data_IF_906942759500
#
_entry.id   IF_906942759500
#
_cell.length_a   1.000
_cell.length_b   1.000
_cell.length_c   1.000
_cell.angle_alpha   90.00
_cell.angle_beta   90.00
_cell.angle_gamma   90.00
#
_symmetry.space_group_name_H-M   'P 1'
#
loop_
_entity.id
_entity.type
_entity.pdbx_description
1 polymer ?
#
# COMPACT_ATOMS: atom_id res chain seq x y z
N UNK A 1 -14.83 38.65 -66.29
CA UNK A 1 -13.98 39.07 -66.16
C UNK A 1 -12.62 38.02 -65.39
N UNK A 2 -11.51 37.80 -66.10
CA UNK A 2 -10.73 36.54 -65.61
C UNK A 2 -10.02 36.81 -65.09
N UNK A 3 -10.22 36.09 -63.72
CA UNK A 3 -8.63 36.41 -62.45
C UNK A 3 -7.71 35.73 -63.43
N UNK A 4 -6.38 36.49 -63.22
CA UNK A 4 -5.13 35.91 -63.28
C UNK A 4 -4.61 34.97 -62.84
N UNK A 5 -4.01 34.20 -64.03
CA UNK A 5 -3.59 32.81 -63.44
C UNK A 5 -2.63 32.65 -61.91
N UNK A 6 -1.96 33.88 -62.07
CA UNK A 6 -0.99 34.34 -61.46
C UNK A 6 -1.11 34.49 -59.62
N UNK A 7 -2.60 35.28 -59.58
CA UNK A 7 -3.04 35.50 -58.72
C UNK A 7 -3.71 34.57 -58.23
N UNK A 8 -4.62 33.41 -58.83
CA UNK A 8 -4.95 31.78 -58.03
C UNK A 8 -4.02 31.19 -57.44
N UNK A 9 -2.49 31.10 -58.18
CA UNK A 9 -1.69 30.10 -57.79
C UNK A 9 -1.11 30.85 -56.81
N UNK A 10 -1.29 32.32 -56.21
CA UNK A 10 -0.42 32.58 -55.47
C UNK A 10 -1.49 33.11 -53.92
N UNK A 11 -3.19 32.61 -54.15
CA UNK A 11 -3.94 32.65 -53.28
C UNK A 11 -3.90 30.56 -52.73
N UNK A 12 -3.91 30.08 -53.85
CA UNK A 12 -4.01 28.73 -53.65
C UNK A 12 -2.69 27.92 -52.78
N UNK A 13 -1.00 28.79 -52.81
CA UNK A 13 -0.18 28.56 -52.14
C UNK A 13 -0.44 29.21 -50.88
N UNK A 14 -0.60 30.01 -50.29
CA UNK A 14 -1.01 31.07 -49.26
C UNK A 14 -2.08 29.94 -48.47
N UNK A 15 -3.28 29.86 -48.91
CA UNK A 15 -4.45 28.62 -48.45
C UNK A 15 -3.53 27.42 -48.12
N UNK A 16 -2.80 26.69 -49.06
CA UNK A 16 -2.18 25.43 -47.97
C UNK A 16 -1.43 25.47 -47.36
N UNK A 17 -0.38 26.78 -47.51
CA UNK A 17 0.70 27.39 -45.94
C UNK A 17 -0.43 27.12 -44.81
N UNK A 18 -1.37 27.74 -45.09
CA UNK A 18 -2.27 28.24 -43.58
C UNK A 18 -3.05 27.27 -43.46
N UNK A 19 -3.14 26.03 -44.12
CA UNK A 19 -4.02 25.15 -44.20
C UNK A 19 -3.00 24.01 -43.22
N UNK A 20 -1.83 24.21 -43.83
CA UNK A 20 -0.47 23.39 -42.81
C UNK A 20 -0.13 23.39 -41.58
N UNK A 21 -0.22 25.21 -41.61
CA UNK A 21 0.16 25.75 -40.43
C UNK A 21 -0.93 25.48 -38.86
N UNK A 22 -1.76 25.45 -39.41
CA UNK A 22 -3.44 25.00 -38.55
C UNK A 22 -3.18 23.58 -37.76
N UNK A 23 -2.68 22.34 -38.96
CA UNK A 23 -2.75 21.36 -38.66
C UNK A 23 -1.53 21.01 -38.14
N UNK A 24 -0.52 21.57 -37.83
CA UNK A 24 0.41 21.56 -37.18
C UNK A 24 0.06 21.94 -35.79
N UNK A 25 -0.69 23.00 -35.71
CA UNK A 25 -1.33 23.54 -33.98
C UNK A 25 -2.39 22.72 -33.68
N UNK A 26 -2.93 21.93 -34.33
CA UNK A 26 -3.76 20.92 -33.78
C UNK A 26 -3.46 18.78 -33.29
N UNK A 27 -2.30 18.84 -34.03
CA UNK A 27 -1.84 17.39 -33.75
C UNK A 27 -0.69 17.88 -33.02
N UNK A 28 0.17 19.02 -32.36
CA UNK A 28 1.30 19.07 -31.71
C UNK A 28 1.12 19.37 -30.60
N UNK A 29 1.07 18.68 -29.44
CA UNK A 29 0.72 18.98 -27.96
C UNK A 29 2.25 19.62 -27.43
N UNK A 30 2.36 20.71 -27.62
CA UNK A 30 3.59 21.79 -27.17
C UNK A 30 4.17 21.27 -25.86
N UNK A 31 4.63 19.93 -25.25
CA UNK A 31 5.00 20.04 -24.14
C UNK A 31 6.17 20.55 -23.82
N UNK A 32 6.48 21.35 -22.74
CA UNK A 32 7.48 21.90 -22.18
C UNK A 32 8.31 20.75 -21.32
N UNK A 33 9.42 20.23 -22.12
CA UNK A 33 10.05 19.08 -21.15
C UNK A 33 10.40 19.10 -19.94
N UNK A 34 10.39 18.22 -18.98
CA UNK A 34 10.96 18.42 -17.56
C UNK A 34 12.55 18.21 -17.54
N UNK A 35 13.07 19.16 -16.86
CA UNK A 35 14.49 18.90 -16.71
C UNK A 35 15.25 19.07 -15.87
N UNK A 36 14.18 17.92 -15.35
CA UNK A 36 14.73 17.94 -13.70
C UNK A 36 14.70 18.96 -12.33
N UNK A 37 14.64 20.64 -12.87
CA UNK A 37 14.25 21.54 -11.72
C UNK A 37 12.80 22.00 -11.86
N UNK A 38 11.76 21.55 -13.17
CA UNK A 38 10.54 22.07 -13.10
C UNK A 38 9.93 20.57 -13.48
N UNK A 39 8.56 20.26 -13.40
CA UNK A 39 8.11 19.29 -14.38
C UNK A 39 7.75 19.15 -15.04
N UNK A 40 7.08 18.42 -16.08
CA UNK A 40 6.16 18.90 -17.62
C UNK A 40 5.60 19.24 -17.25
N UNK A 41 5.11 20.25 -18.49
CA UNK A 41 4.41 21.10 -18.83
C UNK A 41 3.42 21.31 -19.91
N UNK A 42 2.46 20.45 -20.04
CA UNK A 42 1.62 20.19 -21.09
C UNK A 42 1.26 21.63 -21.45
N UNK A 43 1.55 22.29 -22.43
CA UNK A 43 0.35 23.27 -23.26
C UNK A 43 -0.85 23.18 -23.78
N UNK A 44 -1.49 22.31 -22.63
CA UNK A 44 -3.25 21.91 -23.07
C UNK A 44 -3.87 22.80 -22.67
N UNK A 45 -5.06 23.75 -23.47
CA UNK A 45 -6.21 24.95 -22.89
C UNK A 45 -7.33 24.37 -22.39
N UNK A 46 -6.68 22.61 -22.04
CA UNK A 46 -7.79 22.30 -21.37
C UNK A 46 -7.57 22.01 -20.06
N UNK A 47 -6.51 22.41 -19.58
CA UNK A 47 -5.72 22.83 -18.19
C UNK A 47 -7.11 22.78 -16.66
N UNK A 48 -8.42 23.22 -17.28
CA UNK A 48 -9.13 23.33 -16.39
C UNK A 48 -10.12 22.24 -15.68
N UNK A 49 -9.70 20.71 -15.97
CA UNK A 49 -9.84 19.66 -15.65
C UNK A 49 -8.79 19.03 -14.93
N UNK A 50 -7.54 19.43 -14.61
CA UNK A 50 -6.04 18.74 -14.55
C UNK A 50 -6.21 18.78 -12.77
N UNK A 51 -6.43 19.74 -12.13
CA UNK A 51 -6.63 20.47 -11.16
C UNK A 51 -7.85 20.45 -10.55
N UNK A 52 -8.90 19.79 -10.23
CA UNK A 52 -10.00 19.32 -9.87
C UNK A 52 -10.84 20.55 -8.42
N UNK A 53 -11.99 21.11 -8.57
CA UNK A 53 -12.12 21.91 -7.57
C UNK A 53 -12.67 21.08 -6.24
N UNK A 54 -12.91 19.93 -6.39
CA UNK A 54 -13.13 18.51 -5.73
C UNK A 54 -11.84 18.17 -5.14
N UNK A 55 -11.45 18.48 -3.74
CA UNK A 55 -10.29 17.81 -2.95
C UNK A 55 -9.97 16.20 -2.95
N UNK A 56 -9.00 15.70 -2.98
CA UNK A 56 -8.29 14.36 -2.86
C UNK A 56 -8.21 14.02 -1.38
N UNK A 57 -8.05 12.88 -1.00
CA UNK A 57 -8.31 12.01 -0.01
C UNK A 57 -6.77 12.95 0.66
N UNK A 58 -5.73 12.62 -0.03
CA UNK A 58 -4.22 13.48 0.29
C UNK A 58 -3.74 14.87 -0.04
N UNK A 59 -4.79 15.31 -0.59
CA UNK A 59 -4.50 16.61 -1.06
C UNK A 59 -4.45 17.79 -0.43
N UNK A 60 -3.37 18.57 -0.12
CA UNK A 60 -3.31 19.60 0.70
C UNK A 60 -4.68 20.78 0.54
N UNK A 61 -4.96 21.07 1.48
CA UNK A 61 -6.15 21.80 1.91
C UNK A 61 -5.72 23.55 2.32
N UNK A 62 -6.10 24.67 1.70
CA UNK A 62 -5.22 25.64 2.15
C UNK A 62 -6.59 26.67 3.23
N UNK A 63 -7.01 25.86 3.30
CA UNK A 63 -8.43 26.39 4.06
C UNK A 63 -8.28 26.11 6.47
N UNK A 64 -7.74 25.13 6.32
CA UNK A 64 -7.18 24.54 7.69
C UNK A 64 -5.76 25.05 7.99
N UNK A 65 -5.51 25.47 9.43
CA UNK A 65 -4.58 26.51 10.47
C UNK A 65 -3.13 25.77 10.18
N UNK A 66 -2.88 24.05 9.60
CA UNK A 66 -1.43 23.76 9.43
C UNK A 66 -1.31 24.17 7.94
N UNK A 67 -2.20 24.82 6.62
CA UNK A 67 -1.97 24.75 5.52
C UNK A 67 -1.32 23.68 4.74
N UNK A 68 -1.71 22.69 4.85
CA UNK A 68 -0.82 21.38 4.41
C UNK A 68 -1.81 20.06 4.71
N UNK A 69 -2.54 20.68 5.85
CA UNK A 69 -3.68 19.10 6.18
C UNK A 69 -4.23 18.48 4.85
N UNK A 70 -4.14 17.20 4.59
CA UNK A 70 -4.33 16.61 3.91
C UNK A 70 -6.24 16.62 3.37
N UNK A 71 -6.37 15.81 2.34
CA UNK A 71 -8.37 16.33 2.83
C UNK A 71 -8.78 15.21 3.21
N UNK A 72 -8.21 14.02 3.75
CA UNK A 72 -8.70 13.58 4.93
C UNK A 72 -8.24 14.54 6.62
N UNK A 73 -10.02 14.01 6.98
CA UNK A 73 -9.40 14.58 8.61
C UNK A 73 -9.57 13.54 9.35
N UNK A 74 -8.83 13.48 10.56
CA UNK A 74 -8.84 12.42 11.81
C UNK A 74 -10.49 12.58 12.70
N UNK A 75 -10.99 11.15 12.32
CA UNK A 75 -12.14 11.60 12.65
C UNK A 75 -12.03 11.71 14.16
N UNK A 76 -13.46 12.48 14.75
CA UNK A 76 -13.66 11.90 16.14
C UNK A 76 -13.43 11.50 16.86
N UNK A 77 -12.91 11.30 18.11
CA UNK A 77 -12.57 10.25 18.90
C UNK A 77 -13.49 9.58 19.75
N UNK A 78 -13.58 7.88 19.16
CA UNK A 78 -14.57 6.64 19.93
C UNK A 78 -15.75 6.73 18.88
N UNK A 79 -15.57 7.26 17.29
CA UNK A 79 -16.45 7.40 16.33
C UNK A 79 -16.59 5.53 15.97
N UNK A 80 -17.67 4.90 15.89
CA UNK A 80 -17.51 3.71 15.33
C UNK A 80 -18.61 4.09 13.78
N UNK A 81 -17.31 3.01 12.90
CA UNK A 81 -18.34 2.88 11.65
C UNK A 81 -18.89 2.07 11.06
N UNK A 82 -20.18 2.21 10.39
CA UNK A 82 -20.86 1.58 10.43
C UNK A 82 -20.92 0.08 10.12
N UNK A 83 -20.06 -0.09 9.22
CA UNK A 83 -19.47 -1.58 8.46
C UNK A 83 -18.05 -1.95 9.00
N UNK A 84 -17.79 -1.14 9.99
CA UNK A 84 -16.16 -1.05 10.41
C UNK A 84 -15.91 -1.84 12.01
N UNK A 85 -15.04 -2.58 12.23
CA UNK A 85 -15.11 -3.72 13.00
C UNK A 85 -13.85 -2.29 14.21
N UNK A 86 -14.23 -0.90 14.02
CA UNK A 86 -13.34 -0.58 15.31
C UNK A 86 -13.60 -0.79 16.53
N UNK A 87 -13.24 -1.69 17.37
CA UNK A 87 -13.38 -1.44 18.76
C UNK A 87 -13.19 0.05 19.22
N UNK A 88 -14.00 0.61 19.98
CA UNK A 88 -13.85 1.93 20.93
C UNK A 88 -12.42 1.59 21.85
N UNK A 89 -12.34 0.54 22.25
CA UNK A 89 -11.45 0.16 23.56
C UNK A 89 -10.29 -0.80 23.28
N UNK A 90 -8.58 -0.63 23.55
CA UNK A 90 -7.66 -1.12 22.96
C UNK A 90 -8.24 -2.58 24.00
N UNK A 91 -8.36 -3.92 23.58
CA UNK A 91 -8.10 -4.87 24.55
C UNK A 91 -6.72 -5.05 24.49
N UNK A 92 -6.62 -5.73 26.61
CA UNK A 92 -5.07 -6.00 26.59
C UNK A 92 -5.09 -6.99 25.87
N UNK A 93 -3.46 -7.40 25.81
CA UNK A 93 -2.81 -8.62 25.26
C UNK A 93 -3.73 -10.05 25.85
N UNK A 94 -4.29 -9.89 27.08
CA UNK A 94 -4.78 -11.08 28.01
C UNK A 94 -6.73 -11.47 27.32
N UNK A 95 -7.10 -10.73 27.34
CA UNK A 95 -8.16 -10.50 26.53
C UNK A 95 -8.13 -10.40 24.99
N UNK A 96 -7.23 -10.24 24.10
CA UNK A 96 -6.70 -10.73 23.00
C UNK A 96 -6.46 -12.18 22.68
N UNK A 97 -5.97 -12.58 23.66
CA UNK A 97 -5.56 -13.87 23.97
C UNK A 97 -6.50 -14.74 23.27
N UNK A 98 -7.56 -14.81 23.85
CA UNK A 98 -9.54 -15.25 24.03
C UNK A 98 -9.47 -15.42 22.61
N UNK A 99 -9.75 -14.46 21.55
CA UNK A 99 -10.03 -14.62 20.14
C UNK A 99 -8.98 -15.54 19.17
N UNK A 100 -9.70 -16.10 18.88
CA UNK A 100 -10.05 -17.39 17.79
C UNK A 100 -9.70 -17.00 16.49
N UNK A 101 -8.52 -17.51 15.73
CA UNK A 101 -8.26 -17.40 14.25
C UNK A 101 -9.82 -17.89 13.25
N UNK A 102 -10.62 -16.64 12.52
CA UNK A 102 -11.77 -16.81 11.74
C UNK A 102 -11.26 -17.26 10.55
N UNK A 103 -9.79 -17.38 9.86
CA UNK A 103 -9.27 -17.55 8.48
C UNK A 103 -9.04 -19.11 8.89
N UNK A 104 -9.85 -19.75 7.89
CA UNK A 104 -9.29 -21.76 8.08
C UNK A 104 -7.63 -21.36 7.13
N UNK A 105 -7.53 -22.31 7.63
CA UNK A 105 -5.97 -22.74 7.55
C UNK A 105 -6.10 -23.62 5.95
N UNK A 106 -5.65 -23.56 5.22
CA UNK A 106 -5.62 -23.84 3.67
C UNK A 106 -4.96 -23.14 2.70
N UNK A 107 -4.57 -24.00 1.54
CA UNK A 107 -3.38 -23.53 0.93
C UNK A 107 -3.62 -21.89 0.71
N UNK A 108 -4.68 -21.01 0.24
CA UNK A 108 -4.60 -19.69 -0.33
C UNK A 108 -4.54 -18.91 0.89
N UNK A 109 -5.42 -19.13 2.28
CA UNK A 109 -4.83 -18.35 3.34
C UNK A 109 -3.25 -18.07 3.43
N UNK A 110 -2.58 -19.45 3.55
CA UNK A 110 -1.29 -19.37 3.60
C UNK A 110 -0.41 -18.91 2.61
N UNK A 111 -0.64 -18.84 1.37
CA UNK A 111 -0.33 -18.26 0.11
C UNK A 111 -0.25 -16.70 0.75
N UNK A 112 -1.35 -16.30 1.08
CA UNK A 112 -1.96 -14.49 1.16
C UNK A 112 -1.43 -14.60 2.40
N UNK A 113 -1.13 -15.10 3.39
CA UNK A 113 -0.35 -14.59 4.87
C UNK A 113 1.19 -14.66 4.70
N UNK A 114 1.63 -15.39 3.61
CA UNK A 114 3.02 -15.46 3.12
C UNK A 114 3.35 -13.97 2.49
N UNK A 115 2.62 -13.77 1.46
CA UNK A 115 2.69 -12.66 0.89
C UNK A 115 2.33 -11.37 1.40
N UNK A 116 2.03 -11.36 2.28
CA UNK A 116 1.74 -10.59 3.61
C UNK A 116 2.64 -10.31 4.39
N UNK A 117 3.54 -11.20 4.85
CA UNK A 117 4.35 -11.17 6.04
C UNK A 117 5.57 -10.79 4.83
N UNK A 118 5.54 -11.22 3.80
CA UNK A 118 7.18 -10.78 3.04
C UNK A 118 7.00 -9.15 2.83
N UNK A 119 6.03 -8.64 2.44
CA UNK A 119 5.41 -7.54 2.38
C UNK A 119 5.65 -6.36 3.52
N UNK A 120 5.22 -7.18 4.69
CA UNK A 120 5.32 -6.32 5.91
C UNK A 120 6.18 -6.55 7.13
N UNK A 121 6.30 -7.99 7.28
CA UNK A 121 7.02 -8.19 8.37
C UNK A 121 8.36 -8.90 8.20
N UNK A 122 8.58 -9.02 6.70
CA UNK A 122 10.18 -9.90 6.56
C UNK A 122 11.46 -8.32 7.33
N UNK A 123 10.65 -7.64 7.13
CA UNK A 123 11.75 -6.32 6.79
C UNK A 123 12.73 -6.19 8.44
N UNK A 124 12.19 -6.61 9.72
CA UNK A 124 12.68 -7.03 10.72
C UNK A 124 12.86 -8.27 10.82
N UNK A 125 11.64 -9.44 10.92
CA UNK A 125 11.63 -10.47 11.46
C UNK A 125 12.45 -11.33 10.76
N UNK A 126 13.23 -11.60 9.23
CA UNK A 126 13.81 -11.97 8.34
C UNK A 126 12.89 -12.79 7.67
N UNK A 127 12.77 -13.74 6.23
CA UNK A 127 11.86 -14.41 5.48
C UNK A 127 11.68 -15.60 6.64
N UNK A 128 12.67 -16.41 7.52
CA UNK A 128 12.53 -17.54 8.55
C UNK A 128 11.81 -17.19 9.85
N UNK A 129 11.38 -15.68 10.02
CA UNK A 129 11.22 -14.56 10.98
C UNK A 129 12.19 -15.26 12.37
N UNK A 130 13.43 -15.39 11.87
CA UNK A 130 14.21 -15.88 12.93
C UNK A 130 14.76 -14.15 13.73
N UNK A 131 14.28 -13.08 13.29
CA UNK A 131 14.48 -11.57 13.82
C UNK A 131 15.90 -11.29 13.42
N UNK A 132 16.27 -11.54 12.08
CA UNK A 132 17.58 -11.04 11.49
C UNK A 132 16.88 -10.15 10.01
N UNK A 133 16.26 -9.63 10.09
CA UNK A 133 15.48 -8.90 8.78
C UNK A 133 16.82 -7.73 8.51
N UNK A 134 16.38 -7.52 7.37
CA UNK A 134 17.38 -6.11 6.79
C UNK A 134 17.67 -5.20 7.32
N UNK A 135 16.55 -4.71 8.24
CA UNK A 135 16.71 -3.64 8.96
C UNK A 135 17.55 -3.94 10.18
N UNK A 136 18.01 -4.79 10.48
CA UNK A 136 18.46 -5.46 11.92
C UNK A 136 19.80 -5.75 11.54
N UNK A 137 20.35 -6.45 10.19
CA UNK A 137 21.34 -6.42 10.00
C UNK A 137 22.18 -4.87 9.66
N UNK A 138 21.50 -4.12 8.87
CA UNK A 138 21.81 -2.96 9.05
C UNK A 138 22.40 -1.99 10.46
N UNK A 139 21.90 -2.73 11.17
CA UNK A 139 22.32 -1.83 12.56
C UNK A 139 21.14 -0.66 12.76
N UNK A 140 20.09 0.13 12.03
CA UNK A 140 19.23 1.00 12.09
C UNK A 140 18.21 0.55 13.04
N UNK A 141 17.79 -0.58 13.75
CA UNK A 141 17.13 -1.63 14.89
C UNK A 141 17.59 -2.23 15.00
N UNK A 142 17.01 -2.69 16.65
CA UNK A 142 17.80 -4.12 17.59
C UNK A 142 16.68 -4.93 16.66
N UNK A 143 17.72 -6.18 17.09
CA UNK A 143 16.58 -7.56 16.83
C UNK A 143 15.56 -7.78 17.41
N UNK A 144 14.38 -8.04 16.66
CA UNK A 144 13.08 -8.28 17.47
C UNK A 144 13.47 -10.03 17.78
N UNK A 145 12.48 -10.58 18.77
CA UNK A 145 12.65 -11.55 19.23
C UNK A 145 12.48 -12.72 18.25
N UNK A 146 12.95 -13.61 18.23
CA UNK A 146 12.50 -14.94 17.13
C UNK A 146 11.54 -15.46 17.18
N UNK A 147 10.54 -15.55 15.93
CA UNK A 147 9.27 -16.04 16.03
C UNK A 147 9.20 -17.55 16.26
N UNK A 148 10.60 -18.05 16.43
CA UNK A 148 10.57 -19.76 16.40
C UNK A 148 10.98 -20.13 17.64
N UNK A 149 11.64 -19.04 18.81
CA UNK A 149 11.16 -19.67 20.38
C UNK A 149 10.05 -20.10 20.96
N UNK A 150 10.47 -21.01 22.41
CA UNK A 150 8.87 -21.93 22.88
C UNK A 150 8.38 -21.19 23.13
N UNK A 151 8.61 -19.94 23.93
CA UNK A 151 7.81 -18.89 24.36
C UNK A 151 6.80 -17.81 23.12
N UNK A 152 7.30 -18.21 21.97
CA UNK A 152 6.62 -17.51 21.16
C UNK A 152 5.62 -18.35 20.23
N UNK A 153 5.97 -19.81 19.57
CA UNK A 153 5.44 -20.63 19.68
C UNK A 153 3.95 -20.93 20.57
N UNK A 154 4.33 -21.26 21.95
CA UNK A 154 3.59 -21.18 23.23
C UNK A 154 2.64 -19.73 23.25
N UNK A 155 2.26 -19.01 22.41
CA UNK A 155 1.78 -17.76 22.66
C UNK A 155 0.09 -18.79 22.26
N UNK A 156 -1.19 -17.85 22.36
CA UNK A 156 -2.45 -18.13 21.69
C UNK A 156 -2.45 -17.00 20.67
N UNK A 157 -3.17 -17.57 19.36
CA UNK A 157 -3.60 -16.91 17.98
C UNK A 157 -3.93 -15.23 18.33
N UNK A 158 -4.63 -15.38 19.17
CA UNK A 158 -5.07 -13.96 19.57
C UNK A 158 -4.16 -13.05 20.23
N UNK A 159 -3.26 -13.95 20.66
CA UNK A 159 -2.18 -12.76 21.45
C UNK A 159 -0.87 -12.69 20.19
N UNK A 160 -0.65 -13.24 19.17
CA UNK A 160 -0.08 -12.85 18.08
C UNK A 160 -0.85 -11.79 17.10
N UNK A 161 -2.23 -11.57 17.16
CA UNK A 161 -3.05 -10.76 16.52
C UNK A 161 -2.95 -9.29 17.09
N UNK A 162 -2.75 -9.67 18.56
CA UNK A 162 -2.79 -8.31 19.31
C UNK A 162 -1.84 -7.88 19.18
N UNK A 163 -0.55 -8.79 19.50
CA UNK A 163 0.87 -7.81 18.91
C UNK A 163 0.52 -7.00 17.22
N UNK A 164 0.37 -8.06 16.30
CA UNK A 164 0.38 -7.19 15.23
C UNK A 164 -0.66 -6.05 15.23
N UNK A 165 -1.72 -6.04 15.60
CA UNK A 165 -2.87 -5.01 15.49
C UNK A 165 -2.58 -3.91 16.38
N UNK A 166 -2.00 -3.88 17.74
CA UNK A 166 -1.53 -2.86 18.25
C UNK A 166 0.06 -2.23 18.69
N UNK A 167 0.73 -3.48 18.73
CA UNK A 167 2.33 -2.86 18.71
C UNK A 167 2.62 -3.73 19.93
N UNK A 168 4.12 -3.81 20.14
CA UNK A 168 4.20 -4.05 21.35
C UNK A 168 6.20 -3.85 21.48
N UNK A 169 6.39 -3.07 22.29
CA UNK A 169 8.17 -3.06 22.29
C UNK A 169 8.03 -1.98 21.11
N UNK A 170 9.25 -2.24 20.26
CA UNK A 170 9.81 -1.29 19.57
C UNK A 170 8.89 -1.74 18.43
N UNK A 171 8.33 -2.44 17.87
CA UNK A 171 7.12 -3.13 16.71
C UNK A 171 5.61 -1.96 16.51
N UNK A 172 5.69 -1.73 15.31
CA UNK A 172 4.92 -0.65 15.67
C UNK A 172 3.40 -1.58 15.25
N UNK A 173 2.15 -0.61 15.20
CA UNK A 173 0.79 -1.36 14.75
C UNK A 173 0.74 -1.42 13.30
N UNK A 174 0.21 -2.26 13.09
CA UNK A 174 -0.43 -2.84 11.88
C UNK A 174 -1.83 -2.48 11.57
N UNK A 175 -2.38 -2.38 12.08
CA UNK A 175 -4.15 -2.49 12.17
C UNK A 175 -4.63 -1.31 11.18
N UNK A 176 -4.23 -0.13 10.91
CA UNK A 176 -4.37 0.28 9.46
C UNK A 176 -3.88 -0.04 8.06
N UNK A 177 -2.64 -0.81 8.50
CA UNK A 177 -1.94 -1.42 6.83
C UNK A 177 -2.51 -2.56 6.53
N UNK A 178 -3.18 -3.16 7.54
CA UNK A 178 -3.80 -4.73 7.30
C UNK A 178 -5.22 -4.68 7.73
N UNK A 179 -6.08 -5.57 7.41
CA UNK A 179 -7.17 -5.70 7.51
C UNK A 179 -7.04 -6.73 8.52
N UNK A 180 -8.45 -6.77 9.15
CA UNK A 180 -8.34 -7.77 10.33
C UNK A 180 -7.86 -9.33 9.81
N UNK A 181 -8.80 -9.75 8.29
CA UNK A 181 -8.88 -10.98 8.03
C UNK A 181 -7.37 -11.24 7.37
N UNK A 182 -6.40 -10.39 6.92
CA UNK A 182 -5.50 -9.83 6.71
C UNK A 182 -4.41 -10.48 7.71
N UNK A 183 -3.96 -9.96 8.95
CA UNK A 183 -3.52 -10.28 10.03
C UNK A 183 -3.93 -11.55 10.16
N UNK A 184 -5.14 -12.22 10.40
CA UNK A 184 -5.18 -13.56 10.70
C UNK A 184 -4.68 -14.42 9.42
N UNK A 185 -4.46 -14.18 8.53
CA UNK A 185 -3.74 -14.88 7.40
C UNK A 185 -2.29 -14.56 7.56
N UNK A 186 -1.99 -13.92 8.24
CA UNK A 186 -0.71 -13.45 8.40
C UNK A 186 -0.08 -14.40 9.58
N UNK A 187 -0.67 -14.39 10.70
CA UNK A 187 -0.68 -15.63 11.44
C UNK A 187 -0.95 -16.92 11.47
N UNK A 188 -1.69 -17.59 10.07
CA UNK A 188 -1.37 -18.82 9.80
C UNK A 188 0.31 -18.84 9.01
N UNK A 189 0.25 -18.18 8.77
CA UNK A 189 1.66 -18.26 7.67
C UNK A 189 2.52 -18.01 9.27
N UNK A 190 2.68 -17.51 10.19
CA UNK A 190 4.26 -17.41 10.79
C UNK A 190 3.84 -19.17 11.76
N UNK A 191 2.81 -19.53 12.01
CA UNK A 191 2.33 -20.90 12.42
C UNK A 191 3.19 -21.37 11.32
N UNK A 192 2.81 -21.79 10.47
CA UNK A 192 3.24 -22.82 9.39
C UNK A 192 4.89 -22.38 9.20
N UNK A 193 5.17 -21.24 9.10
CA UNK A 193 6.86 -21.02 9.28
C UNK A 193 7.53 -22.12 11.31
N UNK A 194 6.73 -21.60 11.99
CA UNK A 194 6.88 -22.59 12.93
C UNK A 194 7.04 -23.76 13.11
N UNK A 195 5.90 -24.25 12.79
CA UNK A 195 6.14 -25.61 12.21
C UNK A 195 6.86 -26.34 11.25
N UNK A 196 7.73 -25.81 10.39
CA UNK A 196 8.40 -25.94 9.28
C UNK A 196 9.79 -26.39 9.96
N UNK A 197 9.88 -24.98 11.12
CA UNK A 197 11.28 -25.28 11.60
C UNK A 197 11.48 -26.06 13.04
N UNK A 198 9.95 -26.43 13.34
CA UNK A 198 9.68 -27.29 14.33
C UNK A 198 8.18 -28.57 14.33
N UNK A 199 8.73 -29.85 13.26
CA UNK A 199 7.37 -29.96 13.14
C UNK A 199 6.79 -31.29 14.31
N UNK A 200 5.95 -31.11 14.36
CA UNK A 200 5.03 -32.36 15.42
C UNK A 200 5.42 -33.71 14.89
N UNK A 201 5.11 -34.77 15.99
CA UNK A 201 5.23 -36.29 15.11
C UNK A 201 4.69 -36.39 14.69
N UNK A 202 3.17 -36.18 14.42
CA UNK A 202 2.10 -36.03 13.62
C UNK A 202 2.45 -35.55 11.69
N UNK A 203 3.20 -34.36 11.68
CA UNK A 203 4.03 -34.18 10.65
C UNK A 203 5.30 -35.00 9.82
N UNK A 204 5.79 -35.60 10.58
CA UNK A 204 6.49 -36.33 10.31
C UNK A 204 5.88 -37.92 9.75
N UNK A 205 4.99 -38.48 10.20
CA UNK A 205 4.14 -39.25 9.88
C UNK A 205 3.56 -39.50 8.44
N UNK A 206 2.90 -38.45 8.29
CA UNK A 206 2.39 -37.94 6.82
C UNK A 206 3.56 -37.83 6.25
N UNK A 207 4.76 -37.44 5.95
CA UNK A 207 6.05 -37.89 5.50
C UNK A 207 6.09 -38.76 5.26
N UNK A 208 6.00 -39.95 6.45
CA UNK A 208 6.13 -41.49 5.37
C UNK A 208 5.22 -42.17 4.77
N UNK A 209 4.00 -41.58 5.17
CA UNK A 209 2.65 -42.25 4.24
C UNK A 209 2.94 -41.69 2.56
N UNK A 210 3.89 -40.81 2.43
CA UNK A 210 4.07 -40.24 0.62
C UNK A 210 4.84 -41.04 -0.26
#
# INVERSE_FOLDING_TARGET
MSIPSTLKTRVAVTALALLGASFVGCIYEVGVPADGSKPFAELNPIEGMHNQTSYKDQEAQPVFRDDQAPGMRLPPPKTVPVDGFLRPDQPTPAQSALLENPVPVNAQSLEYGRFLFRTNCVVCHGTEGAGNGPIVESGAYGAPPSLLTDKLRGYEDGRIYHVVTYGQGAMWAYKNNLTEMERWAVINYVRALQRADFPEPIDLDRLRDQ
#
